data_IF_273560141202
#
_entry.id   IF_273560141202
#
_cell.length_a   1.000
_cell.length_b   1.000
_cell.length_c   1.000
_cell.angle_alpha   90.00
_cell.angle_beta   90.00
_cell.angle_gamma   90.00
#
_symmetry.space_group_name_H-M   'P 1'
#
loop_
_entity.id
_entity.type
_entity.pdbx_description
1 polymer ?
#
# COMPACT_ATOMS: atom_id res chain seq x y z
N UNK A 1 22.43 15.12 -23.17
CA UNK A 1 21.43 14.50 -22.64
C UNK A 1 21.46 15.37 -21.03
N UNK A 2 20.09 15.48 -20.30
CA UNK A 2 19.92 16.09 -18.95
C UNK A 2 20.18 15.14 -18.16
N UNK A 3 21.17 15.00 -17.43
CA UNK A 3 20.86 14.04 -16.27
C UNK A 3 19.99 14.83 -15.45
N UNK A 4 18.78 13.69 -15.16
CA UNK A 4 17.93 13.56 -14.51
C UNK A 4 17.78 13.30 -12.95
N UNK A 5 18.11 15.06 -12.45
CA UNK A 5 18.50 14.82 -10.89
C UNK A 5 17.07 14.10 -9.80
N UNK A 6 18.09 12.48 -9.72
CA UNK A 6 16.98 11.86 -9.14
C UNK A 6 16.93 12.14 -7.34
N UNK A 7 16.57 11.89 -6.65
CA UNK A 7 15.81 12.27 -5.33
C UNK A 7 17.02 11.46 -4.66
N UNK A 8 18.20 12.14 -4.33
CA UNK A 8 19.61 11.12 -3.79
C UNK A 8 18.98 10.05 -2.58
N UNK A 9 18.16 10.13 -2.09
CA UNK A 9 17.55 9.24 -1.12
C UNK A 9 17.23 7.99 -1.65
N UNK A 10 16.70 7.85 -2.86
CA UNK A 10 16.02 6.96 -3.61
C UNK A 10 17.06 6.13 -4.76
N UNK A 11 17.40 5.45 -4.41
CA UNK A 11 18.56 4.56 -5.69
C UNK A 11 18.53 3.35 -6.17
N UNK A 12 17.39 2.33 -4.99
CA UNK A 12 17.40 1.02 -5.32
C UNK A 12 15.42 0.75 -5.66
N UNK A 13 15.12 -0.26 -6.18
CA UNK A 13 14.18 -0.37 -5.58
C UNK A 13 13.64 -1.26 -4.22
N UNK A 14 14.08 -1.45 -3.72
CA UNK A 14 14.44 -1.48 -2.67
C UNK A 14 14.20 -0.55 -1.07
N UNK A 15 14.99 0.60 -1.82
CA UNK A 15 14.55 1.94 -0.88
C UNK A 15 13.02 2.70 -1.55
N UNK A 16 12.52 2.16 -2.41
CA UNK A 16 10.98 2.66 -2.82
C UNK A 16 10.31 1.77 -1.87
N UNK A 17 10.73 0.55 -1.82
CA UNK A 17 9.78 -0.73 -1.04
C UNK A 17 9.68 -0.25 0.94
N UNK A 18 10.95 -0.23 1.33
CA UNK A 18 11.04 0.83 2.41
C UNK A 18 9.98 1.86 2.56
N UNK A 19 10.27 2.69 1.42
CA UNK A 19 9.32 3.99 1.49
C UNK A 19 7.09 3.43 1.26
N UNK A 20 7.61 2.48 0.93
CA UNK A 20 6.00 2.12 0.75
C UNK A 20 5.46 1.78 1.81
N UNK A 21 6.65 1.04 3.03
CA UNK A 21 6.38 0.68 3.97
C UNK A 21 5.79 1.59 5.19
N UNK A 22 7.27 2.72 4.80
CA UNK A 22 6.85 3.65 5.96
C UNK A 22 5.07 4.56 5.47
N UNK A 23 5.07 4.59 4.30
CA UNK A 23 3.64 5.00 3.93
C UNK A 23 2.48 3.90 4.19
N UNK A 24 2.74 2.74 4.46
CA UNK A 24 1.70 2.01 5.06
C UNK A 24 1.37 2.36 6.92
N UNK A 25 2.88 2.66 7.60
CA UNK A 25 2.78 3.10 8.89
C UNK A 25 2.06 4.55 9.13
N UNK A 26 2.07 5.22 8.09
CA UNK A 26 1.19 6.77 8.32
C UNK A 26 0.23 7.02 7.82
N UNK A 27 -0.38 5.53 7.35
CA UNK A 27 -1.90 5.87 6.53
C UNK A 27 -2.36 5.12 7.92
N UNK A 28 -1.77 3.81 8.23
CA UNK A 28 -2.52 3.44 9.46
C UNK A 28 -2.05 4.24 10.76
N UNK A 29 -1.34 4.66 11.02
CA UNK A 29 -1.06 5.69 12.62
C UNK A 29 -1.73 6.82 12.30
N UNK A 30 -2.38 7.50 10.96
CA UNK A 30 -2.75 8.79 11.04
C UNK A 30 -3.55 9.44 11.75
N UNK A 31 -2.98 11.15 12.33
CA UNK A 31 -4.23 11.14 13.55
C UNK A 31 -5.77 11.51 12.70
N UNK A 32 -5.89 11.66 11.84
CA UNK A 32 -7.31 12.14 11.28
C UNK A 32 -7.63 11.98 9.70
N UNK A 33 -8.61 11.72 9.21
CA UNK A 33 -9.05 11.27 8.09
C UNK A 33 -8.75 12.11 6.86
N UNK A 34 -7.51 13.26 6.90
CA UNK A 34 -7.29 13.90 5.67
C UNK A 34 -5.75 13.77 5.72
N UNK A 35 -4.95 13.43 6.55
CA UNK A 35 -3.67 12.99 6.83
C UNK A 35 -3.80 11.57 6.53
N UNK A 36 -4.72 10.68 6.73
CA UNK A 36 -4.85 9.19 6.57
C UNK A 36 -5.10 9.21 4.76
N UNK A 37 -6.09 10.23 4.51
CA UNK A 37 -6.10 10.43 2.94
C UNK A 37 -4.73 10.69 1.69
N UNK A 38 -4.16 11.25 2.51
CA UNK A 38 -2.91 11.59 1.72
C UNK A 38 -1.95 10.78 2.02
N UNK A 39 -1.71 10.07 3.33
CA UNK A 39 -0.91 8.68 3.10
C UNK A 39 -1.43 8.13 2.50
N UNK A 40 -2.68 7.26 2.18
CA UNK A 40 -3.39 6.22 1.27
C UNK A 40 -2.97 6.49 0.09
N UNK A 41 -2.97 7.56 -0.82
CA UNK A 41 -2.76 8.23 -2.02
C UNK A 41 -1.33 8.25 -2.20
N UNK A 42 -0.61 8.69 -1.36
CA UNK A 42 0.86 8.03 -1.39
C UNK A 42 1.63 6.72 -1.41
N UNK A 43 0.70 5.86 -0.61
CA UNK A 43 0.90 4.56 -0.64
C UNK A 43 0.67 4.00 -1.63
N UNK A 44 -0.57 4.29 -2.37
CA UNK A 44 -1.06 4.23 -3.74
C UNK A 44 0.02 4.23 -4.83
N UNK A 45 0.48 5.27 -5.00
CA UNK A 45 1.02 6.25 -5.89
C UNK A 45 2.54 5.59 -5.78
N UNK A 46 2.91 4.69 -4.82
CA UNK A 46 4.44 4.42 -4.05
C UNK A 46 4.22 3.17 -4.70
N UNK A 47 3.46 1.80 -4.56
CA UNK A 47 3.46 0.88 -5.16
C UNK A 47 3.41 0.92 -6.47
N UNK A 48 2.79 1.76 -7.23
CA UNK A 48 2.43 1.22 -8.47
C UNK A 48 4.27 2.28 -9.39
N UNK A 49 4.55 3.07 -8.33
CA UNK A 49 6.17 3.67 -8.53
C UNK A 49 7.04 1.80 -8.40
N UNK A 50 6.43 1.45 -7.78
CA UNK A 50 8.02 -0.05 -6.85
C UNK A 50 7.66 -0.85 -7.92
N UNK A 51 6.77 -0.98 -9.01
CA UNK A 51 6.67 -1.60 -10.16
C UNK A 51 7.76 -1.04 -11.36
N UNK A 52 7.57 -0.28 -11.27
CA UNK A 52 8.57 0.58 -12.50
C UNK A 52 9.61 0.92 -12.22
N UNK A 53 10.29 0.83 -10.94
CA UNK A 53 11.77 0.69 -10.71
C UNK A 53 12.15 -0.72 -10.59
N UNK A 54 11.51 -1.76 -10.08
CA UNK A 54 12.20 -3.08 -10.27
C UNK A 54 11.83 -3.76 -11.67
N UNK A 55 11.05 -2.72 -12.26
CA UNK A 55 10.91 -3.22 -14.10
C UNK A 55 12.35 -2.30 -14.84
N UNK A 56 12.62 -1.32 -14.38
CA UNK A 56 13.81 -0.50 -14.81
C UNK A 56 15.29 -1.10 -14.09
N UNK A 57 15.22 -1.78 -12.69
CA UNK A 57 16.19 -2.28 -12.40
C UNK A 57 17.00 -4.05 -13.02
N UNK A 58 15.42 -4.30 -13.96
CA UNK A 58 15.77 -5.50 -14.40
C UNK A 58 16.50 -5.03 -16.43
N UNK A 59 16.36 -3.62 -16.15
CA UNK A 59 16.37 -3.66 -17.74
C UNK A 59 15.09 -4.00 -18.65
N UNK A 60 13.93 -4.30 -17.52
CA UNK A 60 12.87 -4.83 -18.59
C UNK A 60 11.82 -3.92 -19.13
N UNK A 61 11.31 -3.50 -20.06
CA UNK A 61 10.36 -2.62 -20.46
C UNK A 61 9.00 -3.50 -20.34
N UNK A 62 8.19 -3.33 -19.47
CA UNK A 62 6.72 -3.91 -19.19
C UNK A 62 5.69 -3.64 -20.68
N UNK A 63 5.09 -4.79 -20.56
CA UNK A 63 4.11 -4.80 -21.51
C UNK A 63 2.96 -5.33 -21.34
N UNK A 64 1.75 -5.39 -21.80
CA UNK A 64 0.43 -5.06 -21.90
C UNK A 64 0.08 -6.47 -20.66
N UNK A 65 0.48 -7.45 -21.29
CA UNK A 65 0.28 -8.47 -20.36
C UNK A 65 1.13 -8.12 -19.09
N UNK A 66 2.09 -8.19 -18.81
CA UNK A 66 3.06 -8.16 -17.91
C UNK A 66 1.97 -6.85 -16.85
N UNK A 67 1.96 -5.63 -17.48
CA UNK A 67 0.68 -5.22 -16.58
C UNK A 67 -0.43 -5.50 -15.76
N UNK A 68 -1.24 -6.52 -17.03
CA UNK A 68 -2.08 -7.13 -16.40
C UNK A 68 -1.99 -8.35 -15.56
N UNK A 69 -1.09 -8.96 -15.65
CA UNK A 69 -0.71 -9.62 -14.66
C UNK A 69 -0.60 -9.21 -13.03
N UNK A 70 0.86 -7.95 -13.46
CA UNK A 70 1.12 -7.20 -12.13
C UNK A 70 -0.14 -6.76 -11.13
N UNK A 71 -1.07 -6.34 -12.16
CA UNK A 71 -2.60 -5.58 -11.59
C UNK A 71 -3.49 -6.95 -10.53
N UNK A 72 -3.16 -7.97 -11.30
CA UNK A 72 -3.77 -9.22 -10.92
C UNK A 72 -3.14 -9.55 -9.33
N UNK A 73 -1.89 -9.32 -8.47
CA UNK A 73 -1.74 -9.75 -7.62
C UNK A 73 -1.61 -9.37 -6.51
N UNK A 74 -1.54 -9.55 -5.41
CA UNK A 74 -2.37 -9.36 -4.19
C UNK A 74 -3.97 -9.09 -4.21
N UNK A 75 -3.81 -10.06 -5.30
CA UNK A 75 -5.80 -10.54 -5.31
C UNK A 75 -6.57 -9.25 -5.76
N UNK A 76 -5.96 -8.55 -6.98
CA UNK A 76 -6.06 -7.50 -7.51
C UNK A 76 -5.79 -6.36 -6.95
N UNK A 77 -5.70 -6.71 -5.72
CA UNK A 77 -5.13 -4.91 -4.90
C UNK A 77 -4.30 -3.96 -5.24
N UNK A 78 -3.25 -4.83 -6.46
CA UNK A 78 -2.18 -4.03 -6.90
C UNK A 78 -2.55 -2.70 -8.31
N UNK A 79 -3.98 -3.37 -8.88
CA UNK A 79 -4.40 -2.62 -9.74
C UNK A 79 -5.39 -1.49 -8.84
N UNK A 80 -6.41 -1.77 -7.63
CA UNK A 80 -6.71 -1.14 -6.75
C UNK A 80 -6.10 0.39 -6.92
N UNK A 81 -4.63 0.04 -5.81
CA UNK A 81 -3.71 0.90 -5.74
C UNK A 81 -3.37 1.43 -7.25
N UNK A 82 -3.61 1.45 -8.21
CA UNK A 82 -2.88 1.82 -9.88
C UNK A 82 -4.39 2.98 -9.95
N UNK A 83 -5.84 2.22 -9.73
CA UNK A 83 -6.65 3.05 -10.04
C UNK A 83 -6.70 4.33 -8.77
N UNK A 84 -6.69 3.78 -7.70
CA UNK A 84 -6.34 5.46 -7.00
C UNK A 84 -6.00 6.15 -7.40
N UNK A 85 -4.39 5.81 -7.26
CA UNK A 85 -3.46 6.81 -7.94
C UNK A 85 -3.67 7.49 -8.88
N UNK A 86 -4.63 7.28 -9.68
CA UNK A 86 -5.11 7.72 -11.44
C UNK A 86 -6.31 8.08 -11.12
N UNK A 87 -6.85 7.93 -10.12
CA UNK A 87 -8.45 8.33 -9.36
C UNK A 87 -8.15 10.13 -9.56
N UNK A 88 -7.75 10.70 -8.86
CA UNK A 88 -6.97 12.08 -8.75
C UNK A 88 -6.54 12.78 -9.86
N UNK A 89 -6.31 11.99 -11.09
CA UNK A 89 -5.66 12.49 -12.17
C UNK A 89 -6.68 13.11 -12.87
N UNK A 90 -7.51 12.09 -13.35
CA UNK A 90 -8.73 11.72 -14.43
C UNK A 90 -10.16 12.32 -14.29
N UNK A 91 -10.65 12.39 -12.73
CA UNK A 91 -12.17 12.58 -12.26
C UNK A 91 -12.91 11.92 -13.29
N UNK A 92 -12.73 10.78 -13.47
CA UNK A 92 -13.72 9.74 -14.39
C UNK A 92 -14.00 8.80 -13.28
N UNK A 93 -15.47 8.63 -13.44
CA UNK A 93 -16.67 7.84 -11.88
C UNK A 93 -15.59 6.42 -11.98
N UNK A 94 -15.55 5.93 -10.83
CA UNK A 94 -14.74 4.91 -10.60
C UNK A 94 -15.64 3.62 -10.34
N UNK A 95 -15.04 2.29 -10.30
CA UNK A 95 -15.30 0.82 -9.40
C UNK A 95 -14.79 0.91 -8.01
N UNK A 96 -14.03 2.00 -7.92
CA UNK A 96 -13.27 1.67 -6.52
C UNK A 96 -13.65 3.12 -5.98
N UNK A 97 -14.11 2.78 -4.51
CA UNK A 97 -14.81 3.94 -3.50
C UNK A 97 -14.20 3.86 -2.44
N UNK A 98 -13.61 4.97 -2.07
CA UNK A 98 -13.00 5.14 -0.32
C UNK A 98 -13.62 6.18 0.27
N UNK A 99 -14.75 5.08 1.57
CA UNK A 99 -15.87 5.67 2.38
C UNK A 99 -15.02 6.07 3.57
N UNK A 100 -15.29 7.23 4.51
CA UNK A 100 -15.34 7.11 6.13
C UNK A 100 -16.11 6.26 6.22
N UNK A 101 -15.16 5.45 7.67
CA UNK A 101 -16.39 4.48 8.45
C UNK A 101 -15.38 4.74 9.83
N UNK A 102 -16.15 4.54 11.05
CA UNK A 102 -15.65 4.24 12.16
C UNK A 102 -15.75 2.89 12.32
N UNK A 103 -14.50 2.30 13.18
CA UNK A 103 -14.11 1.15 13.57
C UNK A 103 -13.81 0.78 14.97
N UNK A 104 -14.41 0.23 16.05
CA UNK A 104 -14.21 -0.24 17.11
C UNK A 104 -12.79 -1.21 17.08
N UNK A 105 -12.39 -1.35 17.55
CA UNK A 105 -11.03 -2.05 18.22
C UNK A 105 -10.78 -2.09 19.95
N UNK A 106 -10.48 -3.76 19.44
CA UNK A 106 -10.33 -4.47 20.77
C UNK A 106 -8.84 -4.96 21.00
N UNK A 107 -8.26 -4.94 22.58
CA UNK A 107 -7.47 -5.29 22.91
C UNK A 107 -8.21 -7.07 22.91
N UNK A 108 -7.22 -7.96 22.39
CA UNK A 108 -7.00 -9.45 22.53
C UNK A 108 -6.10 -9.63 23.44
N UNK A 109 -6.41 -10.53 24.58
CA UNK A 109 -5.55 -11.26 25.55
C UNK A 109 -5.76 -12.47 25.60
N UNK A 110 -5.57 -13.78 26.07
CA UNK A 110 -5.11 -15.07 25.82
C UNK A 110 -7.03 -15.86 26.15
N UNK A 111 -7.76 -15.33 26.41
CA UNK A 111 -8.89 -15.29 26.66
C UNK A 111 -10.22 -14.89 25.80
N UNK A 112 -9.84 -14.00 25.03
CA UNK A 112 -10.61 -13.30 24.82
C UNK A 112 -10.31 -11.83 24.59
N UNK A 113 -11.43 -10.87 24.32
CA UNK A 113 -11.09 -9.35 24.51
C UNK A 113 -11.15 -8.92 25.96
N UNK A 114 -9.88 -8.25 26.35
CA UNK A 114 -9.60 -7.76 27.06
C UNK A 114 -10.51 -6.30 27.57
N UNK A 115 -11.47 -6.65 28.43
CA UNK A 115 -12.55 -5.91 29.01
C UNK A 115 -11.73 -4.23 29.13
N UNK A 116 -12.51 -2.85 28.74
CA UNK A 116 -11.78 -1.99 29.02
C UNK A 116 -10.72 -1.52 28.51
N UNK A 117 -10.48 -1.83 26.83
CA UNK A 117 -9.58 -2.08 25.97
C UNK A 117 -9.90 -0.91 24.47
N UNK A 118 -11.74 -1.07 24.62
CA UNK A 118 -12.22 -0.74 23.25
C UNK A 118 -11.92 0.87 23.36
N UNK A 119 -11.64 0.73 21.83
CA UNK A 119 -11.22 1.99 21.39
C UNK A 119 -12.01 2.73 20.28
N UNK A 120 -12.49 3.70 19.82
CA UNK A 120 -13.06 3.72 18.32
C UNK A 120 -12.15 4.58 17.60
N UNK A 121 -12.30 4.46 16.28
CA UNK A 121 -11.44 5.27 15.73
C UNK A 121 -12.10 5.90 14.07
N UNK A 122 -12.05 6.86 13.44
CA UNK A 122 -12.53 7.03 11.93
C UNK A 122 -11.20 6.48 11.49
N UNK A 123 -11.94 5.72 9.95
CA UNK A 123 -10.72 5.13 9.13
C UNK A 123 -11.36 4.97 8.17
N UNK A 124 -10.57 4.54 6.59
CA UNK A 124 -11.62 4.34 5.60
C UNK A 124 -12.02 2.64 5.45
N UNK A 125 -12.89 2.43 4.66
CA UNK A 125 -13.28 1.67 4.13
C UNK A 125 -13.09 1.63 2.35
N UNK A 126 -12.59 0.37 1.89
CA UNK A 126 -12.32 0.57 0.49
C UNK A 126 -13.34 -0.34 -0.30
N UNK A 127 -14.58 0.26 -0.83
CA UNK A 127 -15.08 -1.00 -1.85
C UNK A 127 -14.30 -1.13 -3.04
N UNK A 128 -13.70 -2.45 -3.48
CA UNK A 128 -13.14 -2.61 -4.52
C UNK A 128 -13.92 -2.66 -5.99
N UNK A 129 -13.19 -2.41 -7.21
CA UNK A 129 -13.82 -2.60 -8.48
C UNK A 129 -14.74 -3.70 -8.59
N UNK A 130 -14.80 -4.66 -7.90
CA UNK A 130 -16.04 -6.14 -7.42
C UNK A 130 -17.25 -5.91 -7.09
N UNK A 131 -17.04 -4.45 -6.32
CA UNK A 131 -18.32 -4.48 -5.26
C UNK A 131 -17.79 -5.00 -3.40
N UNK A 132 -16.72 -5.77 -3.76
CA UNK A 132 -16.58 -6.25 -2.65
C UNK A 132 -15.99 -4.99 -1.66
N UNK A 133 -16.14 -5.08 -0.19
CA UNK A 133 -15.70 -4.00 0.79
C UNK A 133 -14.46 -4.57 1.73
N UNK A 134 -13.38 -3.93 1.72
CA UNK A 134 -11.88 -4.42 2.51
C UNK A 134 -11.82 -2.98 3.55
N UNK A 135 -11.46 -3.68 4.67
CA UNK A 135 -11.12 -2.53 5.64
C UNK A 135 -9.46 -1.73 4.91
N UNK A 136 -9.16 -1.16 5.89
CA UNK A 136 -7.90 -0.32 5.59
C UNK A 136 -7.04 -1.02 5.62
N UNK A 137 -6.92 -1.88 6.91
CA UNK A 137 -5.57 -2.30 7.49
C UNK A 137 -5.44 -3.98 6.81
N UNK A 138 -6.25 -4.35 5.93
CA UNK A 138 -6.22 -5.65 5.60
C UNK A 138 -5.69 -5.35 4.01
N UNK A 139 -6.10 -4.39 3.51
CA UNK A 139 -5.77 -3.76 2.58
C UNK A 139 -4.32 -4.16 2.17
N UNK A 140 -3.66 -2.46 2.84
CA UNK A 140 -2.69 -2.37 3.24
C UNK A 140 -1.65 -3.46 3.41
N UNK A 141 -2.28 -4.29 4.60
CA UNK A 141 -1.90 -5.46 4.96
C UNK A 141 -1.03 -7.04 3.50
N UNK A 142 -2.35 -6.99 2.79
CA UNK A 142 -1.55 -7.92 1.80
C UNK A 142 -1.26 -7.13 0.29
N UNK A 143 -0.95 -6.33 0.42
CA UNK A 143 -0.44 -5.40 -0.77
C UNK A 143 1.24 -5.64 -0.36
N UNK A 144 1.41 -5.13 1.08
CA UNK A 144 3.25 -5.45 1.94
C UNK A 144 3.13 -6.91 1.90
N UNK A 145 2.42 -7.89 1.96
CA UNK A 145 2.28 -9.01 2.33
C UNK A 145 3.08 -9.55 0.92
N UNK A 146 2.46 -9.50 -0.64
CA UNK A 146 3.07 -9.35 -1.94
C UNK A 146 4.01 -9.18 -2.02
N UNK A 147 4.58 -8.06 -1.72
CA UNK A 147 5.94 -7.18 -1.90
C UNK A 147 6.82 -7.83 -0.84
N UNK A 148 6.44 -8.12 0.08
CA UNK A 148 7.42 -9.07 0.79
C UNK A 148 8.20 -10.86 0.16
N UNK A 149 6.73 -11.10 -0.35
CA UNK A 149 6.86 -12.05 -1.33
C UNK A 149 7.69 -12.16 -2.54
N UNK A 150 7.18 -10.93 -3.28
CA UNK A 150 8.34 -10.49 -4.60
C UNK A 150 9.72 -10.41 -4.40
N UNK A 151 9.88 -9.82 -2.92
CA UNK A 151 11.42 -9.54 -2.97
C UNK A 151 11.98 -10.43 -2.65
N UNK A 152 11.03 -11.81 -1.63
CA UNK A 152 12.14 -13.18 -0.97
C UNK A 152 12.13 -13.55 -2.26
N UNK A 153 11.74 -13.45 -3.07
CA UNK A 153 11.35 -14.68 -4.29
C UNK A 153 12.23 -14.16 -5.25
N UNK A 154 12.85 -12.92 -5.57
CA UNK A 154 13.43 -12.58 -6.55
C UNK A 154 15.14 -12.58 -6.34
N UNK A 155 15.76 -13.51 -7.44
CA UNK A 155 17.30 -13.63 -6.77
C UNK A 155 18.03 -12.21 -6.78
N UNK A 156 17.66 -11.32 -7.56
CA UNK A 156 18.31 -9.99 -7.48
C UNK A 156 18.20 -9.22 -6.53
N UNK A 157 17.47 -9.37 -5.65
CA UNK A 157 16.39 -8.77 -4.70
C UNK A 157 17.29 -9.23 -3.05
N UNK A 158 17.36 -8.55 -2.19
CA UNK A 158 17.58 -9.41 -0.69
C UNK A 158 15.78 -8.71 -0.28
N UNK A 159 15.60 -9.96 0.65
CA UNK A 159 14.36 -9.41 1.67
C UNK A 159 13.73 -8.91 2.32
N UNK A 160 13.21 -8.52 2.20
CA UNK A 160 12.66 -6.87 2.80
C UNK A 160 12.10 -7.69 4.40
N UNK A 161 12.54 -6.34 5.12
CA UNK A 161 11.94 -6.24 6.41
C UNK A 161 10.14 -6.78 6.32
N UNK A 162 9.39 -7.34 7.74
CA UNK A 162 8.15 -7.28 7.82
C UNK A 162 7.42 -5.59 7.94
N UNK A 163 6.56 -5.69 7.21
CA UNK A 163 6.12 -4.71 7.09
C UNK A 163 5.38 -3.46 8.56
N UNK A 164 4.89 -5.22 9.46
CA UNK A 164 4.81 -4.91 10.66
C UNK A 164 4.92 -4.27 11.34
N UNK A 165 6.37 -3.85 11.00
CA UNK A 165 7.50 -3.25 12.21
C UNK A 165 7.19 -1.53 11.79
N UNK A 166 6.06 -1.13 10.50
CA UNK A 166 6.22 -0.27 10.46
C UNK A 166 5.04 0.57 10.93
N UNK A 167 4.24 -0.50 10.68
CA UNK A 167 2.44 -0.53 11.32
C UNK A 167 2.51 -0.14 12.98
N UNK A 168 3.45 -0.73 13.67
CA UNK A 168 3.71 -0.41 15.28
C UNK A 168 4.31 0.40 15.77
N UNK A 169 5.16 1.66 14.76
CA UNK A 169 5.64 2.46 15.48
C UNK A 169 4.73 3.70 15.11
N UNK A 170 4.14 4.07 16.07
CA UNK A 170 3.59 5.30 16.54
C UNK A 170 5.14 6.23 16.66
N UNK A 171 4.42 7.36 15.59
CA UNK A 171 5.73 8.50 15.28
C UNK A 171 4.99 9.08 17.02
#
# INVERSE_FOLDING_TARGET
MKVKTQIPVFKTPRDIALKLFREAGRVWNAPDLQSMGDHLFNFCVTNSSLRDWLLKSKGITGDHVFFESWRAKASGLFGECADIANASKHLVVKKTEVTAVTENLVGLGPNGVIAGSEQTRETFNIVLSSGITIDLLLFIHKICMEWEGEFSSDPDQNPLPPHGSFLLTRA
#
